data_IF_412672573312
#
_entry.id   IF_412672573312
#
_cell.length_a   1.000
_cell.length_b   1.000
_cell.length_c   1.000
_cell.angle_alpha   90.00
_cell.angle_beta   90.00
_cell.angle_gamma   90.00
#
_symmetry.space_group_name_H-M   'P 1'
#
loop_
_entity.id
_entity.type
_entity.pdbx_description
1 polymer ?
#
# COMPACT_ATOMS: atom_id res chain seq x y z
N UNK A 1 -30.45 -4.39 -31.99
CA UNK A 1 -30.48 -3.25 -30.91
C UNK A 1 -30.32 -1.73 -31.62
N UNK A 2 -31.19 -1.21 -31.86
CA UNK A 2 -30.87 0.42 -32.13
C UNK A 2 -29.57 0.92 -31.36
N UNK A 3 -29.38 2.16 -31.81
CA UNK A 3 -28.59 3.32 -31.18
C UNK A 3 -29.24 3.69 -30.33
N UNK A 4 -30.31 3.41 -29.93
CA UNK A 4 -31.44 4.82 -29.42
C UNK A 4 -30.82 3.44 -27.66
N UNK A 5 -30.76 1.96 -28.13
CA UNK A 5 -30.80 1.17 -27.01
C UNK A 5 -29.36 1.42 -25.93
N UNK A 6 -28.35 1.50 -26.82
CA UNK A 6 -26.95 1.66 -26.52
C UNK A 6 -26.92 3.25 -25.73
N UNK A 7 -27.36 4.63 -25.86
CA UNK A 7 -27.80 5.42 -25.60
C UNK A 7 -28.37 5.12 -24.29
N UNK A 8 -29.39 4.72 -23.84
CA UNK A 8 -30.82 4.17 -23.15
C UNK A 8 -29.92 3.45 -21.90
N UNK A 9 -29.25 2.49 -22.16
CA UNK A 9 -28.51 1.61 -21.66
C UNK A 9 -26.91 2.24 -21.05
N UNK A 10 -26.36 3.27 -21.81
CA UNK A 10 -25.27 3.64 -21.09
C UNK A 10 -25.88 5.28 -20.13
N UNK A 11 -26.95 5.78 -20.63
CA UNK A 11 -27.50 6.48 -19.31
C UNK A 11 -28.19 5.89 -18.27
N UNK A 12 -28.75 4.81 -18.51
CA UNK A 12 -29.37 4.12 -17.10
C UNK A 12 -27.96 3.58 -16.13
N UNK A 13 -26.78 3.01 -17.16
CA UNK A 13 -25.60 2.67 -16.08
C UNK A 13 -25.09 4.16 -16.01
N UNK A 14 -24.94 5.89 -16.02
CA UNK A 14 -24.33 6.81 -15.50
C UNK A 14 -25.55 6.96 -14.29
N UNK A 15 -26.78 6.39 -14.42
CA UNK A 15 -27.72 6.74 -13.41
C UNK A 15 -27.78 6.04 -12.23
N UNK A 16 -26.74 5.11 -12.06
CA UNK A 16 -26.71 4.07 -11.05
C UNK A 16 -25.81 4.55 -10.45
N UNK A 17 -25.74 4.98 -9.28
CA UNK A 17 -24.66 5.88 -8.62
C UNK A 17 -23.64 4.88 -7.75
N UNK A 18 -23.62 3.77 -8.22
CA UNK A 18 -22.56 2.46 -7.67
C UNK A 18 -21.54 2.53 -8.64
N UNK A 19 -20.41 2.26 -7.60
CA UNK A 19 -19.09 2.38 -8.54
C UNK A 19 -19.17 0.83 -9.28
N UNK A 20 -19.08 1.11 -10.12
CA UNK A 20 -19.27 -0.30 -11.73
C UNK A 20 -17.70 -0.43 -12.16
N UNK A 21 -17.45 -1.90 -11.88
CA UNK A 21 -15.88 -1.89 -12.00
C UNK A 21 -15.76 -2.02 -13.74
N UNK A 22 -14.37 -1.31 -14.15
CA UNK A 22 -13.66 -0.16 -15.27
C UNK A 22 -13.93 -1.06 -16.18
N UNK A 23 -13.47 -2.74 -15.73
CA UNK A 23 -13.57 -3.43 -16.69
C UNK A 23 -14.74 -3.69 -17.28
N UNK A 24 -15.81 -3.89 -16.90
CA UNK A 24 -17.48 -4.02 -17.44
C UNK A 24 -17.62 -2.56 -18.02
N UNK A 25 -17.15 -1.71 -17.52
CA UNK A 25 -17.64 -0.13 -18.82
C UNK A 25 -17.02 -0.63 -19.70
N UNK A 26 -15.36 -0.40 -19.88
CA UNK A 26 -15.08 -0.80 -21.10
C UNK A 26 -15.17 -1.81 -21.62
N UNK A 27 -15.47 -2.86 -21.36
CA UNK A 27 -16.26 -4.00 -22.22
C UNK A 27 -17.57 -3.71 -22.83
N UNK A 28 -18.58 -2.61 -22.34
CA UNK A 28 -19.90 -2.05 -22.91
C UNK A 28 -19.46 -1.22 -24.17
N UNK A 29 -18.11 -0.06 -24.00
CA UNK A 29 -17.96 0.92 -24.88
C UNK A 29 -16.88 -0.24 -26.02
N UNK A 30 -16.21 -0.95 -26.13
CA UNK A 30 -15.70 -2.02 -27.08
C UNK A 30 -17.17 -2.83 -27.75
N UNK A 31 -18.06 -2.99 -26.86
CA UNK A 31 -18.82 -3.72 -27.82
C UNK A 31 -19.95 -2.99 -28.49
N UNK A 32 -20.10 -1.26 -27.74
CA UNK A 32 -20.78 -0.44 -29.06
C UNK A 32 -20.46 0.08 -30.08
N UNK A 33 -18.83 -0.06 -29.63
CA UNK A 33 -18.23 0.25 -31.09
C UNK A 33 -18.11 -0.91 -31.82
N UNK A 34 -17.50 -2.19 -31.53
CA UNK A 34 -17.77 -3.21 -32.25
C UNK A 34 -19.16 -3.29 -33.33
N UNK A 35 -20.26 -3.36 -32.50
CA UNK A 35 -21.43 -3.35 -33.27
C UNK A 35 -21.92 -2.22 -34.06
N UNK A 36 -21.12 -1.18 -34.15
CA UNK A 36 -21.41 0.36 -34.82
C UNK A 36 -20.40 -0.15 -36.30
N UNK A 37 -19.40 -0.70 -35.85
CA UNK A 37 -18.49 -1.29 -37.28
C UNK A 37 -18.86 -2.60 -37.83
N UNK A 38 -20.00 -3.55 -37.06
CA UNK A 38 -20.68 -4.60 -37.66
C UNK A 38 -21.59 -3.90 -38.54
N UNK A 39 -22.23 -2.66 -38.51
CA UNK A 39 -23.65 -1.90 -38.82
C UNK A 39 -23.20 -1.85 -40.42
N UNK A 40 -22.66 -2.30 -41.52
CA UNK A 40 -21.65 -1.98 -42.72
C UNK A 40 -23.48 -1.94 -43.23
N UNK A 41 -24.59 -1.94 -43.26
CA UNK A 41 -25.47 -2.92 -44.07
C UNK A 41 -26.97 -1.19 -44.36
N UNK A 42 -26.58 -0.44 -43.85
CA UNK A 42 -27.61 0.78 -44.02
C UNK A 42 -26.80 1.94 -44.09
N UNK A 43 -25.93 2.72 -45.35
CA UNK A 43 -26.98 3.65 -46.18
C UNK A 43 -25.76 3.89 -46.98
N UNK A 44 -25.72 4.03 -48.35
CA UNK A 44 -24.93 4.90 -49.04
C UNK A 44 -24.79 6.46 -49.08
N UNK A 45 -25.19 7.10 -48.17
CA UNK A 45 -24.93 8.45 -47.77
C UNK A 45 -23.97 9.28 -46.39
N UNK A 46 -23.29 8.41 -46.03
CA UNK A 46 -22.33 8.48 -45.48
C UNK A 46 -20.84 8.88 -46.04
N UNK A 47 -20.43 9.96 -45.86
CA UNK A 47 -19.71 9.85 -46.17
C UNK A 47 -18.18 10.21 -45.99
N UNK A 48 -17.34 8.97 -46.72
CA UNK A 48 -15.97 8.77 -46.20
C UNK A 48 -15.35 9.65 -45.01
N UNK A 49 -14.72 10.67 -45.79
CA UNK A 49 -14.59 11.73 -44.37
C UNK A 49 -15.47 11.62 -43.18
N UNK A 50 -16.55 11.76 -43.12
CA UNK A 50 -16.81 11.58 -41.89
C UNK A 50 -16.83 10.65 -40.93
N UNK A 51 -16.77 9.49 -41.31
CA UNK A 51 -16.29 7.80 -40.54
C UNK A 51 -14.98 8.35 -40.63
N UNK A 52 -14.17 8.40 -40.97
CA UNK A 52 -12.38 8.99 -41.00
C UNK A 52 -12.32 9.70 -39.37
N UNK A 53 -13.39 10.96 -39.40
CA UNK A 53 -13.47 11.81 -38.40
C UNK A 53 -14.02 11.27 -37.21
N UNK A 54 -14.93 10.75 -37.31
CA UNK A 54 -15.79 10.04 -35.86
C UNK A 54 -14.14 8.99 -35.16
N UNK A 55 -14.02 8.08 -36.51
CA UNK A 55 -12.51 7.15 -35.95
C UNK A 55 -11.23 8.48 -35.39
N UNK A 56 -11.41 9.10 -35.85
CA UNK A 56 -10.15 9.76 -34.88
C UNK A 56 -10.56 10.42 -33.72
N UNK A 57 -11.68 11.44 -33.81
CA UNK A 57 -12.03 11.79 -32.30
C UNK A 57 -12.25 10.30 -31.28
N UNK A 58 -12.64 9.44 -31.71
CA UNK A 58 -12.69 7.82 -31.01
C UNK A 58 -11.28 7.68 -30.28
N UNK A 59 -10.53 7.61 -31.53
CA UNK A 59 -9.19 7.50 -31.02
C UNK A 59 -8.41 8.51 -30.12
N UNK A 60 -8.70 9.43 -29.98
CA UNK A 60 -7.58 10.55 -29.10
C UNK A 60 -8.41 10.72 -28.37
N UNK A 61 -10.01 10.29 -27.82
CA UNK A 61 -10.37 9.85 -26.58
C UNK A 61 -10.13 8.91 -25.53
N UNK A 62 -10.18 7.74 -26.87
CA UNK A 62 -9.05 6.48 -26.05
C UNK A 62 -7.93 6.87 -25.14
N UNK A 63 -6.80 7.43 -26.27
CA UNK A 63 -5.72 7.96 -25.72
C UNK A 63 -5.35 8.83 -24.43
N UNK A 64 -6.49 9.47 -24.57
CA UNK A 64 -6.49 10.48 -23.43
C UNK A 64 -7.12 10.04 -22.25
N UNK A 65 -8.10 8.75 -21.97
CA UNK A 65 -8.70 8.38 -21.21
C UNK A 65 -7.22 7.13 -20.47
N UNK A 66 -6.91 6.76 -21.74
CA UNK A 66 -5.37 5.68 -21.35
C UNK A 66 -4.44 6.63 -20.53
N UNK A 67 -4.08 7.50 -21.20
CA UNK A 67 -3.27 8.52 -20.09
C UNK A 67 -3.46 8.77 -18.91
N UNK A 68 -4.91 9.12 -18.66
CA UNK A 68 -5.28 9.22 -17.58
C UNK A 68 -5.56 8.18 -16.60
N UNK A 69 -5.61 7.37 -16.99
CA UNK A 69 -5.60 5.69 -15.94
C UNK A 69 -3.96 5.25 -15.80
N UNK A 70 -3.19 5.81 -16.42
CA UNK A 70 -1.63 5.49 -16.67
C UNK A 70 -1.08 6.49 -15.59
N UNK A 71 -1.34 8.04 -15.11
CA UNK A 71 -1.03 9.09 -14.59
C UNK A 71 -1.89 8.05 -13.29
N UNK A 72 -3.43 8.13 -13.14
CA UNK A 72 -3.81 7.55 -11.80
C UNK A 72 -3.08 6.38 -11.34
N UNK A 73 -3.27 5.62 -11.99
CA UNK A 73 -2.39 4.61 -11.85
C UNK A 73 -0.42 4.47 -10.69
N UNK A 74 0.31 5.66 -11.56
CA UNK A 74 1.28 5.79 -10.71
C UNK A 74 1.18 6.90 -9.97
N UNK A 75 0.24 7.82 -9.60
CA UNK A 75 0.06 8.78 -8.53
C UNK A 75 -0.96 7.40 -7.09
N UNK A 76 -1.56 6.43 -7.45
CA UNK A 76 -2.32 5.63 -6.33
C UNK A 76 -1.07 5.03 -5.78
N UNK A 77 -0.23 4.60 -6.58
CA UNK A 77 1.29 3.33 -6.55
C UNK A 77 1.91 4.77 -5.38
N UNK A 78 1.71 5.57 -5.21
CA UNK A 78 2.52 6.25 -4.48
C UNK A 78 2.25 6.50 -2.86
N UNK A 79 0.76 6.99 -2.64
CA UNK A 79 0.17 7.24 -1.53
C UNK A 79 -0.12 5.66 -0.82
N UNK A 80 0.03 4.68 -1.10
CA UNK A 80 -0.24 3.46 -0.60
C UNK A 80 0.54 3.48 0.86
N UNK A 81 1.88 3.61 1.09
CA UNK A 81 2.94 3.95 2.12
C UNK A 81 2.19 5.07 2.80
N UNK A 82 1.82 6.11 2.06
CA UNK A 82 1.76 7.00 3.11
C UNK A 82 0.34 6.97 3.83
N UNK A 83 -1.07 6.60 3.46
CA UNK A 83 -2.37 5.70 3.83
C UNK A 83 -1.78 4.93 5.43
N UNK A 84 -0.65 3.95 4.60
CA UNK A 84 -0.37 2.94 6.14
C UNK A 84 0.03 3.83 6.86
N UNK A 85 0.67 4.58 6.70
CA UNK A 85 1.60 5.09 7.89
C UNK A 85 0.18 6.57 8.45
N UNK A 86 -0.38 7.04 7.80
CA UNK A 86 -1.33 7.25 8.50
C UNK A 86 -2.58 6.43 9.20
N UNK A 87 -3.16 5.63 8.97
CA UNK A 87 -3.76 4.68 9.23
C UNK A 87 -2.77 3.26 10.55
N UNK A 88 -1.08 4.02 11.14
CA UNK A 88 -0.65 3.74 11.90
C UNK A 88 -0.93 4.86 13.12
N UNK A 89 -0.63 6.04 12.19
CA UNK A 89 -0.80 7.04 13.62
C UNK A 89 -2.55 7.67 14.16
N UNK A 90 -3.05 7.27 13.10
CA UNK A 90 -4.34 6.72 14.09
C UNK A 90 -4.89 6.50 14.99
N UNK A 91 -4.06 4.87 15.16
CA UNK A 91 -4.14 4.18 16.54
C UNK A 91 -3.42 4.90 17.33
N UNK A 92 -2.38 5.91 17.49
CA UNK A 92 -2.61 6.14 18.63
C UNK A 92 -3.07 7.84 19.15
N UNK A 93 -3.34 7.28 20.43
CA UNK A 93 -4.18 8.12 21.66
C UNK A 93 -3.42 9.08 21.75
N UNK A 94 -1.82 9.54 22.38
CA UNK A 94 -1.24 10.34 22.87
C UNK A 94 -0.03 10.10 22.38
N UNK A 95 0.56 11.06 22.04
CA UNK A 95 1.92 11.58 21.61
C UNK A 95 2.69 12.54 22.10
N UNK A 96 2.64 12.36 23.39
CA UNK A 96 3.55 13.21 24.42
C UNK A 96 4.96 13.84 24.09
N UNK A 97 5.41 13.11 23.50
CA UNK A 97 6.85 13.25 22.95
C UNK A 97 7.07 13.88 21.62
N UNK A 98 5.60 14.19 20.95
CA UNK A 98 5.37 14.61 19.22
C UNK A 98 6.23 13.75 18.43
N UNK A 99 6.21 12.79 18.41
CA UNK A 99 7.23 11.67 17.76
C UNK A 99 6.61 12.06 16.01
N UNK A 100 5.18 11.92 16.26
CA UNK A 100 4.60 12.14 14.75
C UNK A 100 4.32 13.44 14.90
N UNK A 101 4.84 14.14 15.24
CA UNK A 101 4.32 15.66 14.94
C UNK A 101 4.52 15.96 13.15
N UNK A 102 5.60 15.67 12.66
CA UNK A 102 6.23 15.48 11.17
C UNK A 102 4.81 14.95 10.65
N UNK A 103 4.53 13.97 10.29
CA UNK A 103 3.75 12.76 10.40
C UNK A 103 2.11 13.40 9.34
N UNK A 104 2.29 14.61 9.16
CA UNK A 104 0.72 15.56 8.54
C UNK A 104 1.05 15.75 6.96
N UNK A 105 -0.07 16.10 6.26
CA UNK A 105 0.35 16.84 5.15
C UNK A 105 0.66 17.84 4.59
N UNK A 106 1.29 18.77 5.73
CA UNK A 106 2.33 19.73 5.15
C UNK A 106 3.58 19.49 4.59
N UNK A 107 4.01 18.44 4.42
CA UNK A 107 5.42 17.79 4.00
C UNK A 107 5.45 16.54 3.51
N UNK A 108 6.25 16.11 2.49
CA UNK A 108 6.00 14.80 1.75
C UNK A 108 6.47 13.66 2.78
N UNK A 109 5.55 12.26 2.87
CA UNK A 109 5.66 11.44 3.91
C UNK A 109 7.18 10.92 4.39
N UNK A 110 8.27 10.89 3.06
CA UNK A 110 9.52 10.50 3.06
C UNK A 110 10.24 11.37 3.94
N UNK A 111 9.79 12.49 4.11
CA UNK A 111 10.54 13.50 4.84
C UNK A 111 10.12 13.42 6.36
N UNK A 112 9.17 12.54 6.47
CA UNK A 112 8.36 12.12 8.29
C UNK A 112 9.76 12.15 8.87
N UNK A 113 9.26 12.09 10.54
CA UNK A 113 10.57 11.52 11.70
C UNK A 113 10.39 10.26 11.45
N UNK A 114 11.58 9.60 11.31
CA UNK A 114 11.66 7.93 11.05
C UNK A 114 10.98 7.10 9.79
N UNK A 115 10.45 7.95 8.68
CA UNK A 115 10.84 7.58 7.53
C UNK A 115 11.42 7.57 6.45
N UNK A 116 12.32 6.65 5.98
CA UNK A 116 13.08 7.13 4.95
C UNK A 116 12.71 5.79 3.55
N UNK A 117 12.45 6.80 2.55
CA UNK A 117 12.14 6.44 1.14
C UNK A 117 13.27 5.87 0.45
N UNK A 118 13.25 4.87 -0.47
CA UNK A 118 13.94 4.42 -1.49
C UNK A 118 13.87 5.38 -2.47
N UNK A 119 15.12 5.31 -3.49
CA UNK A 119 15.67 6.71 -4.04
C UNK A 119 14.85 6.31 -5.71
N UNK A 120 14.47 5.51 -6.09
CA UNK A 120 14.47 4.73 -7.33
C UNK A 120 12.41 4.43 -7.30
N UNK A 121 11.78 4.52 -6.59
CA UNK A 121 10.49 3.70 -5.92
C UNK A 121 9.39 5.08 -5.11
N UNK A 122 10.37 5.78 -4.36
CA UNK A 122 9.60 6.55 -3.34
C UNK A 122 8.64 5.59 -2.45
N UNK A 123 9.33 4.52 -2.28
CA UNK A 123 8.77 3.53 -1.12
C UNK A 123 9.17 3.36 -0.30
N UNK A 124 9.06 3.32 1.05
CA UNK A 124 8.95 3.15 2.15
C UNK A 124 10.07 2.40 2.27
N UNK A 125 11.47 2.13 2.72
CA UNK A 125 12.45 1.50 2.65
C UNK A 125 13.00 0.73 4.21
N UNK A 126 12.58 2.11 5.00
CA UNK A 126 13.05 2.41 6.39
C UNK A 126 12.06 3.06 7.15
N UNK A 127 12.05 2.27 8.19
CA UNK A 127 11.10 2.76 9.12
C UNK A 127 11.43 2.62 10.69
N UNK A 128 11.63 3.49 11.45
CA UNK A 128 11.58 3.82 12.69
C UNK A 128 10.43 4.28 14.06
N UNK A 129 10.05 3.13 14.62
CA UNK A 129 8.67 3.72 14.91
C UNK A 129 9.10 3.94 16.96
N UNK A 130 8.54 4.99 16.99
CA UNK A 130 9.39 5.39 18.66
C UNK A 130 7.67 5.15 19.74
N UNK A 131 7.12 5.19 20.47
CA UNK A 131 5.91 4.71 21.45
C UNK A 131 5.96 3.67 22.43
N UNK A 132 5.23 4.46 23.28
CA UNK A 132 4.46 3.47 24.74
C UNK A 132 3.44 3.29 24.83
N UNK A 133 3.35 2.02 25.03
CA UNK A 133 2.01 1.28 25.33
C UNK A 133 0.85 0.65 23.76
N UNK A 134 1.73 1.27 22.63
CA UNK A 134 1.22 0.72 21.53
C UNK A 134 1.22 -0.46 20.93
N UNK A 135 0.50 -1.09 20.44
CA UNK A 135 0.21 -2.29 19.11
C UNK A 135 1.13 -1.57 18.18
N UNK A 136 1.63 -2.57 17.29
CA UNK A 136 1.90 -2.74 15.59
C UNK A 136 1.13 -2.78 15.49
N UNK A 137 0.24 -1.75 14.33
CA UNK A 137 -1.00 -1.77 13.70
C UNK A 137 -0.49 -2.80 12.54
N UNK A 138 -2.06 -3.65 12.18
CA UNK A 138 -1.74 -4.81 10.55
C UNK A 138 -1.41 -3.63 9.53
N UNK A 139 -2.04 -2.43 9.47
CA UNK A 139 -1.96 -1.63 8.01
C UNK A 139 0.09 -1.37 7.89
N UNK A 140 1.04 -1.96 8.67
CA UNK A 140 2.07 -1.85 8.55
C UNK A 140 2.72 -2.90 7.63
N UNK A 141 1.95 -3.92 7.04
CA UNK A 141 1.68 -4.82 6.43
C UNK A 141 1.74 -4.22 5.06
N UNK A 142 1.26 -3.02 4.96
CA UNK A 142 1.18 -2.23 3.72
C UNK A 142 2.47 -2.27 2.83
N UNK A 143 3.60 -1.85 3.38
CA UNK A 143 4.46 -1.27 3.45
C UNK A 143 5.67 -1.96 2.32
N UNK A 144 4.89 -2.81 1.54
CA UNK A 144 5.46 -4.01 1.12
C UNK A 144 7.24 -4.02 0.22
N UNK A 145 7.80 -2.66 0.56
CA UNK A 145 9.18 -2.48 0.23
C UNK A 145 10.07 -1.97 1.50
N UNK A 146 9.23 -2.18 2.75
CA UNK A 146 10.19 -2.29 3.91
C UNK A 146 11.09 -3.18 3.69
N UNK A 147 12.70 -2.61 3.79
CA UNK A 147 14.03 -3.19 4.29
C UNK A 147 14.26 -3.41 6.00
N UNK A 148 14.11 -2.14 6.59
CA UNK A 148 14.44 -2.19 8.31
C UNK A 148 13.49 -1.60 9.10
N UNK A 149 12.88 -2.48 9.44
CA UNK A 149 11.89 -2.00 10.56
C UNK A 149 12.57 -2.15 11.77
N UNK A 150 12.78 -0.89 13.17
CA UNK A 150 13.05 -0.11 14.25
C UNK A 150 11.93 0.04 14.50
N UNK A 151 11.80 -0.91 15.91
CA UNK A 151 11.01 -0.48 17.09
C UNK A 151 11.96 -0.15 18.44
N UNK A 152 13.37 -0.96 18.54
CA UNK A 152 14.46 -0.80 19.67
C UNK A 152 13.65 0.04 19.73
N UNK A 153 13.80 0.24 21.86
CA UNK A 153 14.22 0.81 22.94
C UNK A 153 16.05 1.51 23.16
N UNK A 154 15.85 2.76 22.55
CA UNK A 154 17.54 2.89 22.69
C UNK A 154 18.02 3.31 24.00
N UNK A 155 17.22 3.86 24.85
CA UNK A 155 17.35 5.09 25.75
C UNK A 155 17.53 3.61 27.11
N UNK A 156 18.53 3.64 27.32
CA UNK A 156 19.10 3.18 28.47
C UNK A 156 19.84 4.03 29.71
N UNK A 157 19.79 5.42 29.17
CA UNK A 157 20.24 6.45 30.18
C UNK A 157 19.12 6.94 31.18
N UNK A 158 18.23 5.98 31.73
CA UNK A 158 17.54 5.90 33.12
C UNK A 158 16.71 7.24 32.90
N UNK A 159 16.39 8.24 32.12
CA UNK A 159 15.29 9.27 32.15
C UNK A 159 13.94 8.43 31.45
N UNK A 160 13.50 7.27 31.84
CA UNK A 160 12.06 6.57 31.27
C UNK A 160 12.53 5.82 29.87
N UNK A 161 11.53 4.90 29.81
CA UNK A 161 11.93 3.75 28.57
C UNK A 161 11.22 4.33 27.71
N UNK A 162 11.66 5.07 26.42
CA UNK A 162 11.48 5.42 25.61
C UNK A 162 10.05 4.53 24.28
N UNK A 163 10.64 3.38 24.35
CA UNK A 163 9.70 2.36 23.30
C UNK A 163 9.30 1.14 24.79
N UNK A 164 7.62 1.00 24.84
CA UNK A 164 6.95 -0.06 25.44
C UNK A 164 6.04 -0.81 24.44
N UNK A 165 6.14 -1.05 23.39
CA UNK A 165 5.29 -1.59 22.31
C UNK A 165 4.75 -2.85 22.90
N UNK A 166 3.39 -3.05 23.12
CA UNK A 166 2.79 -4.35 23.65
C UNK A 166 2.06 -4.77 22.42
N UNK A 167 1.61 -6.01 23.32
CA UNK A 167 0.52 -7.16 22.29
C UNK A 167 1.71 -7.85 21.27
N UNK A 168 0.60 -8.28 20.50
CA UNK A 168 1.72 -9.48 19.41
C UNK A 168 2.43 -8.91 17.98
N UNK A 169 3.05 -9.45 18.20
CA UNK A 169 3.87 -9.49 16.41
C UNK A 169 2.66 -9.52 15.55
N UNK A 170 2.61 -8.29 14.03
CA UNK A 170 1.27 -8.26 13.60
C UNK A 170 1.23 -9.51 13.04
N UNK A 171 0.46 -10.53 12.19
CA UNK A 171 0.64 -11.48 10.83
C UNK A 171 1.10 -10.54 9.67
N UNK A 172 0.65 -9.33 9.38
CA UNK A 172 0.89 -8.85 8.07
C UNK A 172 2.36 -8.58 7.71
N UNK A 173 2.88 -8.55 8.88
CA UNK A 173 4.65 -7.95 8.84
C UNK A 173 5.12 -9.36 8.20
N UNK A 174 4.84 -10.90 8.88
CA UNK A 174 5.11 -11.85 7.82
C UNK A 174 5.13 -11.70 6.41
N UNK A 175 4.20 -11.06 5.78
CA UNK A 175 4.48 -11.23 4.39
C UNK A 175 5.25 -10.09 3.60
N UNK A 176 6.33 -9.39 4.15
CA UNK A 176 7.10 -8.15 4.01
C UNK A 176 8.08 -9.28 3.35
N UNK A 177 8.26 -9.38 2.49
CA UNK A 177 9.64 -10.83 1.88
C UNK A 177 10.82 -9.82 1.76
N UNK A 178 10.52 -8.19 1.93
CA UNK A 178 11.85 -7.54 1.46
C UNK A 178 12.79 -7.21 2.62
N UNK A 179 12.18 -7.66 3.96
CA UNK A 179 12.45 -7.27 5.66
C UNK A 179 13.91 -8.05 5.57
N UNK A 180 15.40 -7.36 5.44
CA UNK A 180 16.62 -7.64 6.02
C UNK A 180 17.21 -7.28 7.49
N UNK A 181 16.48 -6.50 7.89
CA UNK A 181 16.85 -6.39 9.52
C UNK A 181 15.38 -5.90 10.32
N UNK A 182 14.83 -6.85 11.72
CA UNK A 182 14.00 -6.24 12.27
C UNK A 182 14.55 -6.19 13.44
N UNK A 183 14.43 -5.06 14.15
CA UNK A 183 14.99 -4.91 15.47
C UNK A 183 14.02 -3.93 16.48
N UNK A 184 13.57 -5.32 17.47
CA UNK A 184 12.39 -4.81 17.99
C UNK A 184 12.38 -5.24 19.47
N UNK A 185 13.69 -5.56 19.52
CA UNK A 185 14.27 -6.05 21.33
C UNK A 185 13.97 -4.53 22.67
N UNK A 186 13.76 -4.65 23.68
CA UNK A 186 13.84 -3.86 24.66
C UNK A 186 11.56 -3.24 25.01
N UNK A 187 11.46 -4.38 24.27
CA UNK A 187 9.75 -3.78 24.28
C UNK A 187 8.97 -5.36 24.87
N UNK A 188 7.14 -4.84 25.03
CA UNK A 188 6.34 -5.83 25.84
C UNK A 188 5.46 -6.56 24.93
N UNK A 189 6.41 -7.06 24.03
CA UNK A 189 5.37 -7.89 22.55
C UNK A 189 5.31 -9.41 23.88
N UNK A 190 4.08 -9.71 23.36
CA UNK A 190 3.45 -11.12 23.85
C UNK A 190 3.57 -12.52 23.13
N UNK A 191 3.26 -13.76 23.39
CA UNK A 191 3.74 -14.26 22.47
C UNK A 191 5.19 -14.62 21.84
N UNK A 192 5.05 -15.72 20.94
CA UNK A 192 5.98 -16.17 20.38
C UNK A 192 6.38 -15.87 18.84
N UNK A 193 7.36 -15.38 18.39
CA UNK A 193 7.21 -15.36 17.24
C UNK A 193 7.29 -17.11 16.47
N UNK A 194 6.88 -17.23 15.51
CA UNK A 194 6.71 -18.46 14.22
C UNK A 194 7.94 -18.82 14.21
N UNK A 195 8.13 -20.30 14.57
CA UNK A 195 8.98 -21.14 14.59
C UNK A 195 9.81 -21.50 13.16
N UNK A 196 8.73 -20.86 12.01
CA UNK A 196 8.99 -21.10 10.68
C UNK A 196 9.67 -19.79 10.31
N UNK A 197 10.42 -18.81 11.15
CA UNK A 197 10.68 -17.49 10.48
C UNK A 197 11.12 -16.83 9.24
N UNK A 198 12.15 -18.06 9.24
CA UNK A 198 13.03 -17.88 7.95
C UNK A 198 12.06 -17.86 6.53
N UNK A 199 11.03 -18.68 6.67
CA UNK A 199 9.78 -18.88 5.51
C UNK A 199 8.84 -17.95 4.78
N UNK A 200 9.15 -16.93 6.05
CA UNK A 200 8.32 -15.63 6.11
C UNK A 200 8.98 -14.39 5.61
N UNK A 201 10.28 -14.61 6.30
CA UNK A 201 11.62 -13.08 6.05
C UNK A 201 12.48 -14.12 4.91
N UNK A 202 12.45 -14.53 4.03
CA UNK A 202 13.87 -15.10 3.35
C UNK A 202 14.80 -14.20 3.02
N UNK A 203 15.28 -13.10 3.07
CA UNK A 203 16.12 -12.09 3.50
C UNK A 203 16.52 -11.40 4.21
N UNK A 204 16.19 -12.04 5.76
CA UNK A 204 16.07 -11.40 7.08
C UNK A 204 17.66 -11.72 7.58
N UNK A 205 18.27 -10.88 7.45
CA UNK A 205 19.92 -10.71 8.21
C UNK A 205 19.94 -10.80 9.73
N UNK A 206 18.97 -9.81 10.06
CA UNK A 206 18.95 -9.25 11.59
C UNK A 206 17.84 -9.17 12.23
N UNK A 207 17.36 -9.97 13.30
CA UNK A 207 16.91 -9.96 14.07
C UNK A 207 17.00 -9.99 15.15
N UNK A 208 16.62 -8.72 16.13
CA UNK A 208 16.79 -8.23 17.72
C UNK A 208 15.56 -8.97 18.49
N UNK A 209 15.43 -9.60 18.93
CA UNK A 209 14.23 -9.92 19.59
C UNK A 209 14.27 -10.12 21.34
N UNK A 210 14.48 -9.53 22.04
CA UNK A 210 14.36 -9.45 23.82
C UNK A 210 13.32 -8.56 24.57
N UNK A 211 12.41 -9.13 24.82
CA UNK A 211 11.53 -8.47 26.27
C UNK A 211 11.83 -7.85 27.19
N UNK A 212 11.14 -6.72 27.58
CA UNK A 212 11.90 -6.11 28.94
C UNK A 212 11.19 -7.41 30.41
N UNK A 213 10.32 -7.91 30.18
CA UNK A 213 9.84 -9.22 31.43
C UNK A 213 10.59 -10.09 31.06
N UNK A 214 11.43 -10.43 30.20
CA UNK A 214 12.04 -12.07 30.25
C UNK A 214 12.88 -11.99 30.95
N UNK A 215 12.71 -12.23 31.89
CA UNK A 215 13.73 -13.04 32.96
C UNK A 215 13.85 -14.85 32.97
N UNK A 216 13.61 -15.17 32.02
CA UNK A 216 13.68 -16.56 31.78
C UNK A 216 15.22 -16.43 31.30
N UNK A 217 16.01 -17.74 31.35
CA UNK A 217 17.31 -17.64 30.47
C UNK A 217 17.17 -17.88 28.69
N UNK A 218 18.06 -16.59 28.46
CA UNK A 218 18.38 -16.27 27.22
C UNK A 218 18.36 -17.45 25.97
N UNK A 219 17.01 -18.07 25.75
CA UNK A 219 17.19 -18.61 24.33
C UNK A 219 17.96 -18.44 23.42
N UNK A 220 18.91 -18.64 22.67
CA UNK A 220 19.64 -17.91 21.67
C UNK A 220 18.37 -18.42 20.35
N UNK A 221 18.12 -17.31 19.53
CA UNK A 221 17.47 -17.65 18.81
C UNK A 221 18.43 -18.54 17.41
N UNK A 222 19.68 -18.52 17.78
CA UNK A 222 20.41 -19.23 17.33
C UNK A 222 19.81 -20.46 16.06
N UNK A 223 18.82 -21.26 16.51
CA UNK A 223 19.09 -22.63 15.89
C UNK A 223 17.22 -21.95 14.52
N UNK A 224 16.99 -20.97 15.21
CA UNK A 224 16.10 -20.15 14.09
C UNK A 224 16.70 -19.23 12.97
N UNK A 225 18.00 -18.86 12.86
CA UNK A 225 18.87 -18.13 11.88
C UNK A 225 19.61 -19.05 11.04
N UNK A 226 19.90 -20.38 11.15
CA UNK A 226 20.56 -21.37 10.57
C UNK A 226 19.60 -21.85 9.13
N UNK A 227 18.69 -21.59 9.04
CA UNK A 227 18.14 -21.40 7.64
C UNK A 227 17.35 -20.11 7.10
N UNK A 228 17.96 -19.22 7.11
CA UNK A 228 18.55 -18.37 6.08
C UNK A 228 19.65 -18.32 5.41
#
# INVERSE_FOLDING_TARGET
MSLAACFIIMRLISRIGAPIPTTTFLRGIIFCFLTFSRMEIFTASFNFHTFLAIHDVFLVFLFSFSLHHIASAAFLGNETDKLALLGFKSQITEDPARVFASWNDSVYFCQWTGVKCGLRHGRVIRLNLKGRGWQIPNQVGSLTKLVKLYIRNSNLTGHFPVNSFSGKFPPPLYNLSSLELISISFNNFSGNLRSSLGNYFPNLQILTWRNVNSLGPYRPLWPMLQNC
#
